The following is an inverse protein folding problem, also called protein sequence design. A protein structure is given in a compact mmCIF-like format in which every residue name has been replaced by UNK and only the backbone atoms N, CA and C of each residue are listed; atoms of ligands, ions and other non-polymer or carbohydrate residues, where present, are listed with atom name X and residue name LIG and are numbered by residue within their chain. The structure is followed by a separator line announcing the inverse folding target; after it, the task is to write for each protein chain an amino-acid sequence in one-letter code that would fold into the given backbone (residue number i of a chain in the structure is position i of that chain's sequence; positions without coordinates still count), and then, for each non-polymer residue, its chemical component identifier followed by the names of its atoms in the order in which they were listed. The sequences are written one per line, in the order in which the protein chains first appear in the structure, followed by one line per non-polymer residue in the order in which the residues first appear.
data_IF_458752931652
#
_entry.id   IF_458752931652
#
_cell.length_a   1.000
_cell.length_b   1.000
_cell.length_c   1.000
_cell.angle_alpha   90.00
_cell.angle_beta   90.00
_cell.angle_gamma   90.00
#
_symmetry.space_group_name_H-M   'P 1'
#
loop_
_entity.id
_entity.type
_entity.pdbx_description
1 polymer ?
#
# COMPACT_ATOMS: atom_id res chain seq x y z
N UNK A 1 -3.16 26.10 -12.55
CA UNK A 1 -1.97 25.40 -11.39
C UNK A 1 -2.94 24.11 -11.08
N UNK A 2 -2.16 23.44 -10.91
CA UNK A 2 -2.85 21.72 -10.48
C UNK A 2 -2.89 22.20 -8.88
N UNK A 3 -3.71 21.77 -8.34
CA UNK A 3 -3.93 21.44 -6.90
C UNK A 3 -2.98 20.59 -6.45
N UNK A 4 -2.25 20.85 -5.97
CA UNK A 4 -1.73 19.83 -4.49
C UNK A 4 -2.36 19.53 -3.57
N UNK A 5 -3.81 18.61 -3.59
CA UNK A 5 -4.01 18.19 -2.79
C UNK A 5 -3.31 16.61 -2.69
N UNK A 6 -2.60 16.59 -1.55
CA UNK A 6 -1.74 15.89 -1.36
C UNK A 6 -2.81 15.06 -0.72
N UNK A 7 -2.59 13.24 -0.73
CA UNK A 7 -3.08 12.03 -0.17
C UNK A 7 -3.06 12.69 1.13
N UNK A 8 -4.25 12.85 2.01
CA UNK A 8 -3.86 12.56 3.53
C UNK A 8 -3.41 10.92 4.33
N UNK A 9 -4.19 9.89 3.62
CA UNK A 9 -4.52 8.66 3.70
C UNK A 9 -4.17 7.86 2.40
N UNK A 10 -3.34 6.61 2.76
CA UNK A 10 -2.85 5.67 2.05
C UNK A 10 -3.88 4.47 2.01
N UNK A 11 -4.59 3.91 1.18
CA UNK A 11 -5.19 2.26 1.70
C UNK A 11 -4.21 1.67 1.13
N UNK A 12 -3.95 0.68 1.48
CA UNK A 12 -3.08 -0.50 1.50
C UNK A 12 -3.61 -2.11 1.17
N UNK A 13 -3.07 -2.48 -0.11
CA UNK A 13 -3.49 -3.85 -0.68
C UNK A 13 -2.45 -4.77 -0.84
N UNK A 14 -2.52 -5.81 -0.34
CA UNK A 14 -2.16 -7.07 -0.99
C UNK A 14 -2.88 -8.35 -1.69
N UNK A 15 -2.64 -8.00 -3.07
CA UNK A 15 -3.52 -8.40 -4.44
C UNK A 15 -4.92 -8.01 -4.30
N UNK A 16 -5.90 -8.92 -3.50
CA UNK A 16 -7.40 -8.31 -3.88
C UNK A 16 -8.00 -7.76 -2.00
N UNK A 17 -6.56 -8.05 -1.15
CA UNK A 17 -6.83 -8.47 0.45
C UNK A 17 -6.41 -6.37 0.76
N UNK A 18 -7.40 -6.09 1.33
CA UNK A 18 -7.48 -4.98 2.04
C UNK A 18 -6.70 -5.14 3.52
N UNK A 19 -5.52 -4.48 3.37
CA UNK A 19 -4.61 -4.30 4.96
C UNK A 19 -4.87 -3.52 5.45
N UNK A 20 -5.26 -1.85 5.63
CA UNK A 20 -5.19 -1.32 6.12
C UNK A 20 -5.08 0.26 5.58
N UNK A 21 -4.82 1.53 6.20
CA UNK A 21 -4.61 2.65 6.10
C UNK A 21 -3.83 3.46 7.23
N UNK A 22 -2.37 3.70 6.62
CA UNK A 22 -1.75 5.05 7.41
C UNK A 22 -1.79 6.34 6.37
N UNK A 23 -1.43 7.64 7.23
CA UNK A 23 -1.12 8.74 6.76
C UNK A 23 0.06 8.59 5.38
N UNK A 24 0.02 9.78 4.51
CA UNK A 24 0.72 10.03 3.10
C UNK A 24 2.22 9.93 3.84
N UNK A 25 3.61 9.59 4.02
CA UNK A 25 4.69 9.35 4.50
C UNK A 25 4.79 8.35 5.58
N UNK A 26 3.85 7.87 6.15
CA UNK A 26 3.69 7.00 7.01
C UNK A 26 4.18 5.02 6.61
N UNK A 27 4.70 4.52 7.64
CA UNK A 27 4.07 2.68 6.99
C UNK A 27 3.46 2.62 7.66
N UNK A 28 2.61 0.93 7.41
CA UNK A 28 1.72 0.18 7.33
C UNK A 28 2.89 -1.53 7.56
N UNK A 29 2.30 -1.22 9.28
CA UNK A 29 2.70 -2.84 8.99
C UNK A 29 1.73 -4.01 9.06
N UNK A 30 2.29 -5.21 7.60
CA UNK A 30 1.98 -6.03 7.45
C UNK A 30 2.15 -7.31 7.66
N UNK A 31 1.33 -8.33 8.58
CA UNK A 31 1.96 -9.38 8.58
C UNK A 31 1.60 -10.22 7.19
N UNK A 32 2.58 -10.63 6.66
CA UNK A 32 2.43 -11.10 5.36
C UNK A 32 3.44 -13.10 5.38
N UNK A 33 2.43 -13.33 4.48
CA UNK A 33 2.27 -14.81 4.37
C UNK A 33 3.81 -14.78 3.17
N UNK A 34 4.68 -15.83 3.34
CA UNK A 34 5.95 -16.13 1.97
C UNK A 34 5.37 -16.30 1.09
N UNK A 35 5.60 -15.46 -0.20
CA UNK A 35 4.54 -15.74 -1.04
C UNK A 35 5.07 -14.56 -2.44
N UNK A 36 4.72 -14.44 -3.51
CA UNK A 36 4.63 -12.72 -4.19
C UNK A 36 3.17 -12.60 -4.20
N UNK A 37 3.54 -10.89 -4.07
CA UNK A 37 1.90 -10.27 -3.85
C UNK A 37 2.53 -8.72 -4.45
N UNK A 38 1.18 -8.25 -5.02
CA UNK A 38 1.16 -7.02 -5.78
C UNK A 38 0.80 -6.12 -4.74
N UNK A 39 1.45 -5.13 -4.40
CA UNK A 39 1.16 -4.60 -3.14
C UNK A 39 0.27 -3.28 -3.48
N UNK A 40 -0.46 -2.71 -3.49
CA UNK A 40 -1.22 -1.34 -3.74
C UNK A 40 -1.36 -0.37 -3.12
N UNK A 41 -1.22 0.71 -3.35
CA UNK A 41 -1.58 2.22 -2.55
C UNK A 41 -2.69 2.67 -3.30
N UNK A 42 -3.26 2.93 -2.40
CA UNK A 42 -4.41 4.03 -2.96
C UNK A 42 -4.67 5.43 -2.37
N UNK A 43 -4.55 6.51 -2.99
CA UNK A 43 -4.74 7.87 -2.11
C UNK A 43 -6.25 8.01 -2.09
N UNK A 44 -6.81 9.36 -0.88
CA UNK A 44 -8.41 9.88 -1.12
C UNK A 44 -9.01 10.20 -2.56
N UNK A 45 -7.73 10.45 -3.04
CA UNK A 45 -8.74 10.65 -4.50
C UNK A 45 -8.55 9.44 -5.29
N UNK A 46 -8.00 8.63 -5.60
CA UNK A 46 -7.94 6.91 -6.23
C UNK A 46 -7.12 6.79 -7.06
N UNK A 47 -6.04 7.88 -6.98
CA UNK A 47 -4.96 7.54 -7.49
C UNK A 47 -3.87 6.77 -6.98
N UNK A 48 -3.54 5.58 -7.49
CA UNK A 48 -2.96 4.52 -6.98
C UNK A 48 -1.59 4.04 -7.45
N UNK A 49 -0.77 3.53 -6.94
CA UNK A 49 0.76 3.13 -7.39
C UNK A 49 0.70 1.48 -6.76
N UNK A 50 1.40 0.49 -7.83
CA UNK A 50 1.43 -1.00 -7.41
C UNK A 50 2.97 -1.13 -7.23
N UNK A 51 3.50 -2.49 -6.56
CA UNK A 51 4.26 -2.87 -6.79
C UNK A 51 4.50 -4.85 -6.54
N UNK A 52 5.11 -4.91 -7.45
CA UNK A 52 4.94 -6.59 -6.96
C UNK A 52 6.47 -7.08 -6.11
N UNK A 53 5.98 -7.52 -4.90
CA UNK A 53 6.87 -7.90 -3.87
C UNK A 53 7.09 -9.62 -3.71
N UNK A 54 8.35 -10.20 -3.72
CA UNK A 54 8.53 -11.45 -3.24
C UNK A 54 8.66 -11.26 -1.35
N UNK A 55 7.72 -12.07 -0.78
CA UNK A 55 8.25 -12.53 0.67
C UNK A 55 8.76 -13.85 0.89
N UNK A 56 9.49 -13.58 1.74
CA UNK A 56 10.35 -14.71 2.54
C UNK A 56 10.28 -15.32 3.90
N UNK A 57 10.04 -16.29 4.07
CA UNK A 57 10.62 -16.22 5.75
C UNK A 57 11.67 -16.12 6.48
N UNK A 58 12.12 -15.65 7.51
CA UNK A 58 13.10 -15.21 8.02
C UNK A 58 13.80 -16.62 8.31
N UNK A 59 14.89 -16.99 8.12
CA UNK A 59 15.45 -18.30 9.16
C UNK A 59 15.44 -17.97 10.52
#
# INVERSE_FOLDING_TARGET
AVTDAGARALHWFAGGRYLGKAPAGDSLDWDAEPGRWLLRAVDDAGRAASLEVAVEAAP
#
